data_IF_698150344955
#
_entry.id   IF_698150344955
#
_cell.length_a   1.000
_cell.length_b   1.000
_cell.length_c   1.000
_cell.angle_alpha   90.00
_cell.angle_beta   90.00
_cell.angle_gamma   90.00
#
_symmetry.space_group_name_H-M   'P 1'
#
loop_
_entity.id
_entity.type
_entity.pdbx_description
1 polymer ?
#
# COMPACT_ATOMS: atom_id res chain seq x y z
N UNK A 1 -26.48 -35.78 14.32
CA UNK A 1 -26.35 -34.91 12.99
C UNK A 1 -25.08 -34.05 13.33
N UNK A 2 -23.53 -34.30 12.82
CA UNK A 2 -23.00 -33.43 13.52
C UNK A 2 -22.96 -32.45 12.80
N UNK A 3 -22.95 -31.05 13.55
CA UNK A 3 -23.38 -29.16 13.02
C UNK A 3 -22.01 -29.37 12.02
N UNK A 4 -22.71 -28.68 10.55
CA UNK A 4 -21.66 -28.28 9.59
C UNK A 4 -20.83 -27.55 10.44
N UNK A 5 -19.19 -27.90 10.02
CA UNK A 5 -18.36 -26.66 10.14
C UNK A 5 -18.50 -25.48 9.57
N UNK A 6 -19.22 -24.63 9.48
CA UNK A 6 -18.95 -23.75 8.43
C UNK A 6 -19.42 -22.15 8.70
N UNK A 7 -19.21 -22.40 10.11
CA UNK A 7 -18.99 -20.76 10.99
C UNK A 7 -17.43 -21.15 11.88
N UNK A 8 -16.53 -21.38 11.03
CA UNK A 8 -15.52 -21.16 11.89
C UNK A 8 -14.80 -19.74 11.46
N UNK A 9 -15.07 -18.70 12.55
CA UNK A 9 -13.78 -17.88 12.51
C UNK A 9 -12.42 -18.14 12.00
N UNK A 10 -12.37 -18.09 10.88
CA UNK A 10 -11.11 -18.36 10.29
C UNK A 10 -10.25 -16.62 10.56
N UNK A 11 -9.49 -17.43 11.30
CA UNK A 11 -8.44 -15.98 12.05
C UNK A 11 -7.73 -15.39 10.37
N UNK A 12 -8.34 -14.05 9.96
CA UNK A 12 -7.79 -13.38 9.05
C UNK A 12 -5.80 -13.61 9.15
N UNK A 13 -5.21 -13.50 7.89
CA UNK A 13 -3.48 -13.36 7.97
C UNK A 13 -2.87 -12.63 9.07
N UNK A 14 -2.49 -12.83 9.64
CA UNK A 14 -1.30 -11.70 10.38
C UNK A 14 -0.75 -11.34 10.21
N UNK A 15 -0.98 -9.71 10.29
CA UNK A 15 -0.46 -8.37 10.11
C UNK A 15 0.37 -7.36 11.62
N UNK A 16 1.39 -6.90 11.18
CA UNK A 16 2.21 -5.73 12.17
C UNK A 16 1.70 -4.73 11.24
N UNK A 17 1.27 -3.81 12.56
CA UNK A 17 1.73 -2.11 11.91
C UNK A 17 3.00 -2.09 11.51
N UNK A 18 3.63 -0.68 11.09
CA UNK A 18 4.32 0.35 11.40
C UNK A 18 4.08 1.63 10.95
N UNK A 19 4.34 2.37 12.06
CA UNK A 19 4.28 3.87 12.34
C UNK A 19 5.06 4.82 12.69
N UNK A 20 6.07 5.62 11.71
CA UNK A 20 6.84 6.93 12.34
C UNK A 20 5.90 7.87 12.08
N UNK A 21 6.21 8.25 13.63
CA UNK A 21 5.54 9.24 14.29
C UNK A 21 6.86 10.62 14.67
N UNK A 22 7.45 10.86 14.18
CA UNK A 22 8.04 11.89 14.11
C UNK A 22 7.98 13.53 14.41
N UNK A 23 7.28 13.92 15.79
CA UNK A 23 6.97 15.26 16.26
C UNK A 23 4.85 15.55 15.43
N UNK A 24 4.63 14.23 15.75
CA UNK A 24 3.20 14.00 15.79
C UNK A 24 2.57 14.07 17.21
N UNK A 25 1.07 15.10 16.68
CA UNK A 25 0.06 14.95 17.76
C UNK A 25 -0.11 13.58 18.60
N UNK A 26 -0.65 13.11 19.63
CA UNK A 26 -1.31 12.15 20.07
C UNK A 26 -2.79 12.28 19.31
N UNK A 27 -3.61 12.62 19.14
CA UNK A 27 -4.76 12.80 17.91
C UNK A 27 -4.13 11.87 16.64
N UNK A 28 -3.50 12.44 16.08
CA UNK A 28 -2.87 12.10 14.77
C UNK A 28 -1.98 10.58 14.89
N UNK A 29 -1.90 10.53 15.93
CA UNK A 29 -1.34 9.33 16.32
C UNK A 29 -2.78 8.22 16.36
N UNK A 30 -3.22 8.39 17.28
CA UNK A 30 -4.81 7.53 17.87
C UNK A 30 -5.61 7.96 16.16
N UNK A 31 -5.81 8.87 15.20
CA UNK A 31 -6.15 8.59 13.80
C UNK A 31 -5.57 7.64 13.15
N UNK A 32 -4.28 7.62 12.82
CA UNK A 32 -3.42 6.47 12.27
C UNK A 32 -3.50 5.51 12.43
N UNK A 33 -3.53 5.24 14.09
CA UNK A 33 -3.98 3.67 14.74
C UNK A 33 -5.33 2.86 13.59
N UNK A 34 -6.54 3.97 14.14
CA UNK A 34 -7.55 3.74 14.27
C UNK A 34 -7.75 3.32 12.59
N UNK A 35 -6.98 4.24 11.66
CA UNK A 35 -6.62 3.64 10.03
C UNK A 35 -6.39 2.37 9.61
N UNK A 36 -5.98 1.94 10.63
CA UNK A 36 -4.90 0.71 10.60
C UNK A 36 -5.96 -0.12 10.69
N UNK A 37 -6.62 -0.14 11.48
CA UNK A 37 -7.59 -0.82 12.24
C UNK A 37 -8.44 -1.14 11.65
N UNK A 38 -9.01 -0.30 10.89
CA UNK A 38 -10.26 -0.23 10.53
C UNK A 38 -9.98 -1.19 8.36
N UNK A 39 -8.56 -0.53 8.14
CA UNK A 39 -8.07 -1.27 6.82
C UNK A 39 -8.58 -2.79 7.45
N UNK A 40 -7.33 -2.84 8.01
CA UNK A 40 -7.07 -4.52 8.66
C UNK A 40 -9.04 -5.34 8.54
N UNK A 41 -9.44 -4.71 9.21
CA UNK A 41 -11.05 -4.93 8.96
C UNK A 41 -11.41 -5.65 8.17
N UNK A 42 -11.43 -4.44 6.98
CA UNK A 42 -11.85 -4.27 5.85
C UNK A 42 -11.70 -5.72 5.14
N UNK A 43 -10.05 -5.64 4.84
CA UNK A 43 -9.38 -6.90 4.51
C UNK A 43 -9.07 -8.16 5.04
N UNK A 44 -10.01 -8.86 6.28
CA UNK A 44 -10.23 -9.63 6.82
C UNK A 44 -8.69 -9.94 7.22
N UNK A 45 -7.95 -8.46 7.71
CA UNK A 45 -6.77 -9.16 8.15
C UNK A 45 -6.47 -9.50 9.97
N UNK A 46 -5.49 -9.50 10.59
CA UNK A 46 -5.68 -9.72 11.87
C UNK A 46 -4.45 -8.85 12.58
N UNK A 47 -4.72 -7.42 12.76
CA UNK A 47 -3.54 -6.75 13.28
C UNK A 47 -2.87 -7.04 14.88
N UNK A 48 -1.66 -7.63 14.85
CA UNK A 48 -1.69 -8.54 15.92
C UNK A 48 -1.03 -7.34 16.92
N UNK A 49 -0.42 -6.44 15.91
CA UNK A 49 0.44 -5.11 17.41
C UNK A 49 1.06 -4.15 15.73
N UNK A 50 1.41 -3.02 16.76
CA UNK A 50 1.99 -1.88 16.02
C UNK A 50 3.35 -1.37 16.33
N UNK A 51 4.31 -1.49 15.83
CA UNK A 51 5.93 -0.86 16.36
C UNK A 51 5.76 0.73 15.61
N UNK A 52 6.02 1.38 16.20
CA UNK A 52 5.93 3.25 16.24
C UNK A 52 7.77 3.45 16.83
N UNK A 53 8.24 4.13 15.53
CA UNK A 53 9.54 5.06 15.44
C UNK A 53 9.09 6.13 15.74
N UNK A 54 9.89 6.77 16.86
CA UNK A 54 9.48 8.39 17.39
C UNK A 54 10.81 9.01 16.41
N UNK A 55 12.00 8.34 15.92
CA UNK A 55 13.49 8.96 15.65
C UNK A 55 13.11 9.64 14.45
N UNK A 56 13.58 10.77 14.45
CA UNK A 56 13.85 11.97 13.66
C UNK A 56 15.35 11.28 12.27
N UNK A 57 16.15 11.25 13.05
CA UNK A 57 17.42 10.45 12.95
C UNK A 57 16.98 9.63 11.29
N UNK A 58 18.66 9.46 10.52
CA UNK A 58 18.69 9.44 9.38
C UNK A 58 19.38 7.86 9.57
N UNK A 59 19.59 7.79 10.64
CA UNK A 59 20.13 5.95 11.05
C UNK A 59 19.64 4.69 11.04
N UNK A 60 20.07 4.01 10.34
CA UNK A 60 20.24 2.97 9.36
C UNK A 60 18.84 1.91 11.21
N UNK A 61 19.42 2.04 12.18
CA UNK A 61 19.33 0.86 13.12
C UNK A 61 18.37 1.97 13.56
N UNK A 62 16.83 1.50 13.78
CA UNK A 62 15.72 1.75 14.14
C UNK A 62 15.28 0.93 14.93
N UNK A 63 15.21 0.59 16.82
CA UNK A 63 15.03 -0.37 17.63
C UNK A 63 13.67 -0.97 17.15
N UNK A 64 12.64 -0.06 16.91
CA UNK A 64 11.11 -0.11 16.38
C UNK A 64 11.30 -1.31 14.61
N UNK A 65 12.18 -0.52 14.29
CA UNK A 65 12.19 -1.98 12.46
C UNK A 65 13.16 -3.02 13.10
N UNK A 66 13.94 -3.07 13.47
CA UNK A 66 14.73 -4.26 14.30
C UNK A 66 13.72 -5.52 15.21
N UNK A 67 13.21 -4.68 15.61
CA UNK A 67 11.76 -5.87 16.45
C UNK A 67 11.11 -6.36 15.73
N UNK A 68 10.28 -5.53 14.18
CA UNK A 68 9.06 -5.99 13.25
C UNK A 68 10.05 -7.17 12.55
N UNK A 69 11.15 -6.55 12.43
CA UNK A 69 11.58 -7.51 11.61
C UNK A 69 12.12 -9.07 12.23
N UNK A 70 12.39 -8.70 13.55
CA UNK A 70 12.18 -10.43 14.80
C UNK A 70 11.17 -10.82 14.41
N UNK A 71 9.74 -10.30 14.51
CA UNK A 71 8.77 -10.84 14.96
C UNK A 71 8.11 -11.05 12.74
N UNK A 72 8.57 -10.85 12.17
CA UNK A 72 8.45 -11.19 10.69
C UNK A 72 8.90 -12.30 10.34
N UNK A 73 10.29 -12.69 11.20
CA UNK A 73 10.61 -14.29 11.05
C UNK A 73 10.00 -15.51 11.80
N UNK A 74 9.04 -15.14 12.71
CA UNK A 74 8.21 -15.63 13.15
C UNK A 74 7.10 -16.34 12.23
N UNK A 75 6.81 -17.94 11.94
CA UNK A 75 5.74 -18.23 11.19
C UNK A 75 4.35 -17.65 11.15
N UNK A 76 3.68 -17.63 10.24
CA UNK A 76 2.25 -17.51 10.11
C UNK A 76 2.16 -16.08 10.28
N UNK A 77 3.25 -15.17 9.85
CA UNK A 77 3.29 -13.76 9.56
C UNK A 77 3.00 -13.57 8.13
N UNK A 78 1.65 -12.92 7.54
CA UNK A 78 1.97 -12.75 6.42
C UNK A 78 1.94 -11.35 6.15
N UNK A 79 2.50 -9.92 6.98
CA UNK A 79 3.29 -9.07 6.54
C UNK A 79 3.02 -7.68 7.85
N UNK A 80 3.60 -6.61 6.70
CA UNK A 80 3.42 -5.96 7.31
C UNK A 80 2.47 -4.40 6.61
N UNK A 81 1.57 -4.28 7.68
CA UNK A 81 0.77 -2.62 7.49
C UNK A 81 1.51 -1.44 7.82
N UNK A 82 1.63 -0.48 6.50
CA UNK A 82 1.72 0.74 6.61
C UNK A 82 1.11 2.10 6.03
N UNK A 83 0.63 3.03 6.69
CA UNK A 83 -0.28 4.06 6.16
C UNK A 83 0.42 5.08 4.72
N UNK A 84 1.53 4.79 4.75
CA UNK A 84 2.45 5.09 3.39
C UNK A 84 3.90 4.66 3.90
N UNK A 85 4.48 4.79 2.52
CA UNK A 85 5.64 4.29 2.50
C UNK A 85 6.68 4.95 3.06
N UNK A 86 6.16 6.72 3.23
CA UNK A 86 7.15 7.70 4.23
C UNK A 86 7.07 7.16 5.64
N UNK A 87 6.59 6.31 6.14
CA UNK A 87 6.19 6.06 7.33
C UNK A 87 7.57 4.83 7.66
N UNK A 88 8.43 4.46 6.45
CA UNK A 88 9.54 3.23 6.42
C UNK A 88 10.32 4.28 6.50
N UNK A 89 10.38 5.28 6.33
CA UNK A 89 11.55 6.46 6.38
C UNK A 89 11.82 7.37 4.99
N UNK A 90 12.83 7.92 4.57
CA UNK A 90 13.44 8.54 3.40
C UNK A 90 13.68 7.93 2.98
N UNK A 91 12.69 7.90 1.32
CA UNK A 91 13.10 7.48 0.41
C UNK A 91 14.11 6.35 0.38
N UNK A 92 15.42 6.61 0.06
CA UNK A 92 16.67 5.46 0.05
C UNK A 92 16.32 4.20 0.82
N UNK A 93 15.79 4.75 2.56
CA UNK A 93 15.64 3.72 3.83
C UNK A 93 14.64 3.46 3.16
N UNK A 94 13.15 3.83 2.90
CA UNK A 94 11.79 3.30 3.00
C UNK A 94 12.19 1.72 1.81
N UNK A 95 13.30 2.22 0.59
CA UNK A 95 13.01 1.58 -0.19
C UNK A 95 14.21 -0.01 0.57
N UNK A 96 15.36 0.08 0.77
CA UNK A 96 15.96 -0.90 1.70
C UNK A 96 14.94 -1.21 2.65
N UNK A 97 14.50 -1.13 3.37
CA UNK A 97 13.62 -1.64 4.20
C UNK A 97 12.41 -2.43 3.79
N UNK A 98 12.07 -2.07 2.69
CA UNK A 98 11.33 -2.63 1.75
C UNK A 98 11.60 -4.43 1.58
N UNK A 99 12.66 -3.94 0.67
CA UNK A 99 13.67 -5.34 0.20
C UNK A 99 13.95 -6.08 1.65
N UNK A 100 14.00 -5.42 2.47
CA UNK A 100 14.30 -6.76 3.83
C UNK A 100 12.90 -7.21 4.30
N UNK A 101 12.24 -6.48 4.28
CA UNK A 101 10.70 -6.89 4.78
C UNK A 101 10.19 -8.58 3.72
N UNK A 102 10.73 -8.34 2.25
CA UNK A 102 10.41 -9.16 1.10
C UNK A 102 11.31 -10.59 1.46
N UNK A 103 12.37 -9.71 1.72
CA UNK A 103 13.43 -10.63 1.92
C UNK A 103 13.02 -11.58 2.84
N UNK A 104 12.45 -11.40 4.13
CA UNK A 104 12.36 -12.52 4.89
C UNK A 104 10.55 -12.88 4.43
N UNK A 105 10.36 -13.05 3.18
CA UNK A 105 9.43 -13.71 3.12
C UNK A 105 7.52 -12.97 3.29
N UNK A 106 8.03 -11.92 4.09
CA UNK A 106 6.96 -11.17 4.24
C UNK A 106 5.90 -9.88 3.38
N UNK A 107 4.85 -9.60 2.96
CA UNK A 107 4.45 -8.58 2.29
C UNK A 107 4.69 -7.12 2.84
N UNK A 108 4.50 -6.42 2.36
CA UNK A 108 4.03 -4.83 2.43
C UNK A 108 3.21 -4.48 1.90
N UNK A 109 2.02 -3.83 2.86
CA UNK A 109 0.75 -3.75 2.73
C UNK A 109 0.47 -2.18 3.02
N UNK A 110 0.21 -1.66 1.53
CA UNK A 110 -0.02 0.58 1.93
C UNK A 110 -1.11 0.89 1.81
N UNK A 111 -1.84 1.19 2.77
CA UNK A 111 -3.08 1.68 3.01
C UNK A 111 -3.63 2.86 2.24
N UNK A 112 -2.35 3.77 2.08
CA UNK A 112 -2.78 4.94 1.12
C UNK A 112 -1.81 4.86 -0.23
N UNK A 113 -2.33 4.09 -1.27
CA UNK A 113 -1.32 3.99 -2.56
C UNK A 113 -1.41 6.05 -2.74
N UNK A 114 0.13 5.41 -2.88
CA UNK A 114 1.04 6.80 -3.73
C UNK A 114 0.15 6.68 -4.96
N UNK A 115 -0.13 7.80 -5.63
CA UNK A 115 -0.53 8.60 -6.60
C UNK A 115 0.51 7.92 -7.48
N UNK A 116 1.11 6.81 -7.76
CA UNK A 116 1.68 6.49 -9.25
C UNK A 116 1.12 7.06 -10.42
N UNK A 117 1.35 8.34 -10.64
CA UNK A 117 1.05 8.62 -12.07
C UNK A 117 1.25 7.66 -13.10
N UNK A 118 -0.43 7.23 -12.88
CA UNK A 118 0.01 5.91 -14.93
C UNK A 118 0.07 7.25 -15.86
N UNK A 119 1.09 7.05 -16.57
CA UNK A 119 1.02 7.60 -18.15
C UNK A 119 -0.23 6.83 -18.36
N UNK A 120 -0.91 7.77 -19.04
CA UNK A 120 -2.31 7.57 -19.55
C UNK A 120 -1.53 7.05 -20.71
N UNK A 121 -2.40 5.46 -21.01
CA UNK A 121 -1.94 5.21 -22.05
C UNK A 121 -2.68 5.64 -22.89
N UNK A 122 -1.62 6.23 -24.30
CA UNK A 122 -1.74 6.92 -25.16
C UNK A 122 -2.23 6.27 -25.79
N UNK A 123 -4.14 5.73 -26.30
CA UNK A 123 -4.84 4.91 -27.30
C UNK A 123 -4.20 5.79 -28.18
N UNK A 124 -3.18 4.79 -29.38
CA UNK A 124 -3.08 4.81 -30.35
C UNK A 124 -4.06 4.84 -31.33
N UNK A 125 -5.12 5.20 -31.81
CA UNK A 125 -6.67 5.17 -32.95
C UNK A 125 -5.57 4.91 -34.05
N UNK A 126 -5.14 3.88 -34.54
CA UNK A 126 -4.40 3.50 -35.33
C UNK A 126 -5.67 2.96 -36.22
N UNK A 127 -6.35 4.06 -37.67
CA UNK A 127 -6.71 3.64 -38.96
C UNK A 127 -8.07 3.11 -38.82
N UNK A 128 -9.30 4.06 -39.43
CA UNK A 128 -9.70 3.25 -40.69
C UNK A 128 -9.64 4.25 -41.61
N UNK A 129 -9.41 4.29 -42.62
CA UNK A 129 -9.08 4.77 -44.40
C UNK A 129 -10.79 4.42 -44.74
N UNK A 130 -11.19 5.48 -44.89
CA UNK A 130 -12.30 5.69 -46.04
C UNK A 130 -12.55 6.91 -46.50
N UNK A 131 -11.52 7.11 -48.00
CA UNK A 131 -12.16 8.13 -48.99
C UNK A 131 -13.56 7.56 -49.43
N UNK A 132 -14.13 8.35 -49.43
CA UNK A 132 -14.45 8.61 -51.78
C UNK A 132 -14.55 9.74 -52.20
N UNK A 133 -14.01 10.54 -53.29
CA UNK A 133 -14.36 11.24 -53.65
C UNK A 133 -16.12 11.70 -54.08
N UNK A 134 -16.46 12.97 -54.11
CA UNK A 134 -17.16 13.65 -55.51
C UNK A 134 -17.22 14.88 -54.81
N UNK A 135 -16.75 15.75 -56.12
CA UNK A 135 -17.44 16.89 -57.29
C UNK A 135 -18.92 17.42 -56.06
N UNK A 136 -19.09 18.69 -56.10
CA UNK A 136 -20.04 19.60 -56.66
C UNK A 136 -19.18 20.71 -56.71
N UNK A 137 -18.87 21.61 -57.50
CA UNK A 137 -19.09 22.78 -58.85
C UNK A 137 -20.03 23.45 -58.25
N UNK A 138 -19.99 24.39 -58.40
CA UNK A 138 -20.84 25.68 -58.22
C UNK A 138 -21.16 26.43 -57.22
N UNK A 139 -21.19 27.79 -56.65
CA UNK A 139 -21.86 28.97 -57.54
C UNK A 139 -21.16 30.10 -57.19
N UNK A 140 -21.31 31.03 -57.81
CA UNK A 140 -20.89 32.87 -57.70
C UNK A 140 -21.26 33.60 -56.54
N UNK A 141 -20.46 34.63 -56.87
CA UNK A 141 -21.10 36.30 -56.14
C UNK A 141 -20.48 36.71 -55.33
N UNK A 142 -19.43 37.68 -55.07
CA UNK A 142 -19.39 38.91 -55.89
C UNK A 142 -17.90 39.86 -55.97
#
# INVERSE_FOLDING_TARGET
MEPLTENRLIGGPVVYGFLRLVHVSEARREALVASLAEYSRSHELTLSGIFTEHTAGVGSGSAAFTGLLDVLALPDVYGVLAPAASHLGPRAIAAERGRQIEAVGSRLLLVRRSRHTCPAATSTTAAHCHSPEATCLLQSES
#
